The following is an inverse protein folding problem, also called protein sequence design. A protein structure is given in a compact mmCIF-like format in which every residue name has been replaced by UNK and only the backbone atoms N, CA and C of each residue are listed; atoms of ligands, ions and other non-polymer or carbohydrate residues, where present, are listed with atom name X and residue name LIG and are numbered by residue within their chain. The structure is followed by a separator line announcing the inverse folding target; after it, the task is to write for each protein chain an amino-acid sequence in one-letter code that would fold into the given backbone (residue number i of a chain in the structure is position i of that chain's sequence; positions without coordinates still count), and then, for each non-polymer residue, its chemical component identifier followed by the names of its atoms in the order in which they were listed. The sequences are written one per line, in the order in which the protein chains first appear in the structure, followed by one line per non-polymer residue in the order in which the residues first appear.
data_IF_631586775447
#
_entry.id   IF_631586775447
#
_cell.length_a   1.000
_cell.length_b   1.000
_cell.length_c   1.000
_cell.angle_alpha   90.00
_cell.angle_beta   90.00
_cell.angle_gamma   90.00
#
_symmetry.space_group_name_H-M   'P 1'
#
loop_
_entity.id
_entity.type
_entity.pdbx_description
1 polymer ?
#
# COMPACT_ATOMS: atom_id res chain seq x y z
N UNK A 1 8.21 -5.02 22.45
CA UNK A 1 7.97 -3.75 21.27
C UNK A 1 6.65 -3.98 20.61
N UNK A 2 6.15 -3.15 20.11
CA UNK A 2 4.73 -2.89 19.21
C UNK A 2 5.00 -2.55 18.01
N UNK A 3 4.14 -2.95 16.89
CA UNK A 3 4.03 -2.57 15.62
C UNK A 3 2.88 -2.36 15.34
N UNK A 4 2.52 -2.01 14.11
CA UNK A 4 1.24 -1.54 13.68
C UNK A 4 1.05 -2.32 12.41
N UNK A 5 -0.20 -3.48 12.65
CA UNK A 5 -0.43 -4.43 11.75
C UNK A 5 -1.20 -3.86 10.82
N UNK A 6 -0.20 -4.05 9.13
CA UNK A 6 -0.63 -3.53 7.75
C UNK A 6 -0.82 -2.35 7.56
N UNK A 7 -0.28 -1.24 8.57
CA UNK A 7 -0.36 0.24 8.60
C UNK A 7 -0.50 0.78 7.15
N UNK A 8 -0.04 0.03 6.33
CA UNK A 8 0.03 1.34 4.75
C UNK A 8 -0.62 0.29 3.93
N UNK A 9 -1.00 -0.44 4.01
CA UNK A 9 -2.67 -1.73 3.24
C UNK A 9 -3.65 -0.82 4.34
N UNK A 10 -3.82 -0.48 5.18
CA UNK A 10 -4.99 0.59 5.82
C UNK A 10 -5.04 1.93 5.53
N UNK A 11 -3.74 2.43 5.39
CA UNK A 11 -3.66 3.60 4.76
C UNK A 11 -4.30 3.78 3.28
N UNK A 12 -3.90 3.05 2.54
CA UNK A 12 -4.33 3.06 1.32
C UNK A 12 -5.69 2.69 0.95
N UNK A 13 -6.40 1.84 2.24
CA UNK A 13 -8.02 1.50 2.17
C UNK A 13 -8.57 2.97 2.06
N UNK A 14 -7.87 3.11 3.15
CA UNK A 14 -8.41 4.90 3.68
C UNK A 14 -8.09 6.13 2.64
N UNK A 15 -7.17 5.96 2.37
CA UNK A 15 -7.03 7.44 1.40
C UNK A 15 -7.55 6.91 -0.50
N UNK A 16 -7.68 5.83 -0.39
CA UNK A 16 -8.76 5.44 -1.75
C UNK A 16 -9.91 5.09 -1.38
N UNK A 17 -10.43 5.53 -0.51
CA UNK A 17 -11.49 5.33 0.31
C UNK A 17 -12.72 4.10 -0.22
N UNK A 18 -11.43 3.02 0.06
CA UNK A 18 -11.75 1.16 -0.86
C UNK A 18 -12.71 0.90 0.38
N UNK A 19 -14.05 0.69 0.62
CA UNK A 19 -15.24 -0.03 1.11
C UNK A 19 -14.41 -1.01 1.40
N UNK A 20 -14.71 -2.03 0.59
CA UNK A 20 -14.14 -3.71 0.83
C UNK A 20 -13.19 -3.89 1.73
N UNK A 21 -11.98 -2.81 1.46
CA UNK A 21 -10.88 -3.25 2.51
C UNK A 21 -11.38 -2.34 3.66
N UNK A 22 -12.15 -1.29 3.90
CA UNK A 22 -12.45 -0.27 4.85
C UNK A 22 -12.77 -1.49 5.57
N UNK A 23 -13.74 -1.93 5.22
CA UNK A 23 -15.18 -3.34 5.60
C UNK A 23 -14.08 -4.37 6.22
N UNK A 24 -13.32 -5.48 5.53
CA UNK A 24 -12.61 -6.29 5.69
C UNK A 24 -11.59 -5.75 6.94
N UNK A 25 -11.20 -4.81 7.22
CA UNK A 25 -10.38 -4.26 8.26
C UNK A 25 -11.26 -4.75 9.54
N UNK A 26 -12.28 -3.78 9.37
CA UNK A 26 -13.08 -3.98 10.93
C UNK A 26 -13.48 -4.99 10.98
N UNK A 27 -13.64 -5.92 10.20
CA UNK A 27 -14.40 -7.47 10.53
C UNK A 27 -12.88 -8.61 11.01
N UNK A 28 -12.06 -7.75 11.09
CA UNK A 28 -10.70 -8.09 11.05
C UNK A 28 -10.07 -9.43 10.50
N UNK A 29 -11.04 -9.59 9.28
CA UNK A 29 -10.70 -10.33 7.86
C UNK A 29 -9.15 -10.01 7.47
N UNK A 30 -8.40 -11.13 7.53
CA UNK A 30 -6.89 -11.57 6.80
C UNK A 30 -6.92 -10.60 5.44
N UNK A 31 -6.50 -9.51 4.93
CA UNK A 31 -6.27 -8.88 3.72
C UNK A 31 -5.86 -9.96 2.75
N UNK A 32 -4.39 -10.12 2.83
CA UNK A 32 -4.22 -11.09 2.09
C UNK A 32 -5.15 -12.46 1.54
N UNK A 33 -5.92 -13.07 2.62
CA UNK A 33 -6.83 -13.81 2.34
C UNK A 33 -8.02 -13.40 1.34
N UNK A 34 -8.24 -12.10 1.49
CA UNK A 34 -9.27 -11.69 0.94
C UNK A 34 -8.69 -11.11 -0.63
N UNK A 35 -7.89 -10.23 -0.50
CA UNK A 35 -6.97 -10.61 -2.09
C UNK A 35 -6.76 -11.58 -3.17
N UNK A 36 -6.22 -12.38 -2.38
CA UNK A 36 -6.07 -14.10 -3.13
C UNK A 36 -7.93 -14.83 -3.21
N UNK A 37 -8.39 -14.23 -2.70
CA UNK A 37 -10.45 -14.66 -2.91
C UNK A 37 -10.51 -13.87 -4.06
N UNK A 38 -10.59 -12.67 -4.21
CA UNK A 38 -10.86 -12.13 -5.31
C UNK A 38 -9.84 -12.06 -6.22
N UNK A 39 -8.55 -11.72 -6.20
CA UNK A 39 -7.78 -12.28 -7.47
C UNK A 39 -7.78 -13.50 -7.97
N UNK A 40 -7.80 -14.44 -6.99
CA UNK A 40 -7.42 -16.11 -7.97
C UNK A 40 -9.19 -16.98 -8.02
N UNK A 41 -10.16 -16.14 -7.15
CA UNK A 41 -11.47 -17.11 -7.04
C UNK A 41 -11.78 -18.12 -6.30
N UNK A 42 -10.59 -18.10 -5.18
CA UNK A 42 -10.41 -19.09 -4.19
C UNK A 42 -11.24 -18.87 -2.53
N UNK A 43 -12.11 -19.51 -2.40
CA UNK A 43 -12.99 -19.24 -1.02
C UNK A 43 -12.33 -18.87 -0.06
N UNK A 44 -12.25 -18.33 1.25
CA UNK A 44 -11.66 -17.44 1.99
C UNK A 44 -11.38 -19.05 2.94
N UNK A 45 -12.69 -19.67 2.75
CA UNK A 45 -11.82 -21.43 3.83
C UNK A 45 -10.96 -22.47 3.30
N UNK A 46 -10.62 -22.23 1.76
CA UNK A 46 -9.72 -22.97 1.31
C UNK A 46 -8.70 -22.21 0.99
N UNK A 47 -8.52 -21.35 1.79
CA UNK A 47 -7.38 -20.66 1.59
C UNK A 47 -5.85 -21.49 2.04
N UNK A 48 -4.61 -21.83 0.69
CA UNK A 48 -3.12 -21.95 1.50
C UNK A 48 -2.54 -21.17 1.63
N UNK A 49 -1.33 -21.66 2.41
CA UNK A 49 -0.16 -20.30 2.96
C UNK A 49 0.40 -19.89 2.02
N UNK A 50 0.42 -20.67 0.53
CA UNK A 50 1.16 -20.59 -0.54
C UNK A 50 0.20 -19.17 -1.27
N UNK A 51 -1.07 -19.36 -1.52
CA UNK A 51 -2.01 -18.41 -2.60
C UNK A 51 -1.88 -17.20 -1.60
N UNK A 52 -2.02 -17.37 -0.46
CA UNK A 52 -1.82 -16.17 0.36
C UNK A 52 -0.59 -15.43 0.78
N UNK A 53 0.51 -16.12 0.52
CA UNK A 53 1.78 -15.38 -0.14
C UNK A 53 2.04 -14.81 -1.47
N UNK A 54 0.86 -15.53 -2.01
CA UNK A 54 1.30 -15.18 -3.23
C UNK A 54 0.36 -13.29 -3.47
N UNK A 55 -0.90 -13.69 -2.72
CA UNK A 55 -1.44 -12.15 -2.75
C UNK A 55 -1.15 -10.89 -1.59
N UNK A 56 -0.11 -11.71 -0.56
CA UNK A 56 0.39 -10.58 0.00
C UNK A 56 1.51 -9.77 -1.01
N UNK A 57 2.48 -10.68 -1.63
CA UNK A 57 3.34 -9.89 -3.14
C UNK A 57 2.83 -9.12 -3.83
N UNK A 58 1.42 -9.89 -4.75
CA UNK A 58 0.71 -8.78 -5.30
C UNK A 58 -0.06 -7.67 -4.61
N UNK A 59 -0.23 -7.61 -3.08
CA UNK A 59 -0.75 -6.43 -2.45
C UNK A 59 0.32 -5.57 -2.02
N UNK A 60 1.22 -5.83 -1.67
CA UNK A 60 2.86 -4.86 -1.09
C UNK A 60 2.84 -4.65 -3.06
N UNK A 61 3.56 -5.27 -3.68
CA UNK A 61 3.62 -5.22 -4.82
C UNK A 61 2.79 -3.83 -5.96
N UNK A 62 1.65 -4.01 -6.15
CA UNK A 62 1.07 -2.68 -6.56
C UNK A 62 0.82 -1.91 -5.76
N UNK A 63 0.62 -1.58 -4.49
CA UNK A 63 0.84 -0.55 -3.49
C UNK A 63 2.49 0.28 -3.93
N UNK A 64 3.34 -0.46 -3.89
CA UNK A 64 5.14 0.03 -4.61
C UNK A 64 4.97 0.10 -5.70
N UNK A 65 4.02 0.23 -6.51
CA UNK A 65 3.97 0.15 -7.91
C UNK A 65 4.59 -0.63 -8.66
N UNK A 66 5.07 -2.03 -8.80
CA UNK A 66 5.15 -2.77 -9.54
C UNK A 66 4.95 -3.51 -10.56
N UNK A 67 5.67 -3.47 -11.51
CA UNK A 67 5.09 -3.88 -13.28
C UNK A 67 4.61 -5.32 -13.11
N UNK A 68 4.72 -5.94 -13.80
CA UNK A 68 4.19 -7.09 -14.63
C UNK A 68 5.68 -8.15 -14.23
N UNK A 69 6.43 -7.61 -15.22
CA UNK A 69 7.95 -8.02 -15.07
C UNK A 69 8.90 -8.06 -13.76
N UNK A 70 8.41 -7.07 -13.09
CA UNK A 70 8.73 -7.22 -11.39
C UNK A 70 8.09 -8.33 -10.43
N UNK A 71 6.66 -8.31 -10.82
CA UNK A 71 5.80 -9.58 -10.09
C UNK A 71 5.92 -11.14 -10.81
N UNK A 72 6.54 -10.86 -12.11
CA UNK A 72 6.83 -12.06 -12.44
C UNK A 72 8.27 -12.93 -11.65
N UNK A 73 9.15 -11.78 -11.50
CA UNK A 73 10.08 -12.20 -11.13
C UNK A 73 10.14 -12.66 -9.48
N UNK A 74 9.07 -12.14 -8.95
CA UNK A 74 9.27 -11.90 -7.64
C UNK A 74 8.15 -13.34 -7.47
N UNK A 75 7.64 -13.70 -8.19
CA UNK A 75 6.46 -14.68 -7.99
C UNK A 75 7.28 -16.51 -8.57
N UNK A 76 7.86 -16.09 -9.02
CA UNK A 76 8.52 -17.13 -10.82
C UNK A 76 7.44 -17.46 -11.17
N UNK A 77 6.55 -16.54 -11.75
CA UNK A 77 5.23 -16.84 -12.73
C UNK A 77 5.59 -16.52 -14.32
N UNK A 78 4.59 -16.48 -15.18
CA UNK A 78 5.00 -15.77 -16.57
C UNK A 78 4.79 -14.63 -16.53
N UNK A 79 5.33 -13.22 -17.21
CA UNK A 79 4.72 -12.10 -17.58
C UNK A 79 3.49 -12.09 -17.98
N UNK A 80 2.92 -12.57 -18.55
CA UNK A 80 1.64 -12.72 -18.87
C UNK A 80 0.46 -12.98 -17.99
N UNK A 81 1.17 -13.96 -17.03
CA UNK A 81 0.01 -14.22 -15.58
C UNK A 81 0.09 -12.96 -14.55
N UNK A 82 1.39 -12.45 -14.22
CA UNK A 82 1.66 -11.25 -13.50
C UNK A 82 0.56 -10.26 -13.81
N UNK A 83 0.21 -9.86 -15.77
CA UNK A 83 -0.30 -8.90 -15.98
C UNK A 83 -1.62 -8.84 -15.73
N UNK A 84 -2.07 -10.69 -16.06
CA UNK A 84 -3.59 -10.98 -15.18
C UNK A 84 -4.07 -10.31 -14.09
N UNK A 85 -2.76 -11.08 -12.74
CA UNK A 85 -2.86 -10.73 -11.47
C UNK A 85 -3.15 -9.10 -11.28
N UNK A 86 -2.48 -8.53 -12.12
CA UNK A 86 -2.48 -6.91 -12.10
C UNK A 86 -3.56 -6.59 -12.22
N UNK A 87 -4.04 -6.93 -13.51
CA UNK A 87 -5.67 -6.62 -14.06
C UNK A 87 -6.59 -6.99 -13.02
N UNK A 88 -6.77 -8.18 -12.59
CA UNK A 88 -7.61 -8.60 -11.94
C UNK A 88 -8.23 -7.95 -10.22
N UNK A 89 -6.50 -7.49 -9.94
CA UNK A 89 -6.88 -6.84 -8.68
C UNK A 89 -7.52 -5.40 -8.90
N UNK A 90 -6.95 -4.46 -9.95
CA UNK A 90 -7.64 -3.45 -10.40
C UNK A 90 -8.87 -3.44 -10.82
N UNK A 91 -9.57 -4.16 -11.22
CA UNK A 91 -11.04 -4.67 -11.71
C UNK A 91 -11.71 -5.00 -10.17
N UNK A 92 -11.56 -5.63 -9.26
CA UNK A 92 -11.70 -5.91 -7.96
C UNK A 92 -11.62 -4.44 -7.11
N UNK A 93 -10.66 -3.72 -6.83
CA UNK A 93 -10.45 -2.45 -6.28
C UNK A 93 -9.90 -1.08 -7.72
N UNK A 94 -11.02 -1.12 -7.76
CA UNK A 94 -11.51 0.27 -8.92
C UNK A 94 -10.57 1.64 -7.80
N UNK A 95 -11.01 1.58 -7.07
CA UNK A 95 -10.68 2.94 -6.06
C UNK A 95 -9.18 3.16 -5.27
N UNK A 96 -8.62 2.17 -5.81
CA UNK A 96 -6.95 1.69 -5.18
C UNK A 96 -6.47 2.40 -6.63
N UNK A 97 -6.76 1.99 -8.15
CA UNK A 97 -6.60 2.38 -9.22
C UNK A 97 -6.56 4.07 -8.80
N UNK A 98 -7.37 3.83 -8.92
CA UNK A 98 -8.44 5.45 -9.49
C UNK A 98 -7.50 6.84 -8.74
N UNK A 99 -7.23 6.25 -6.59
CA UNK A 99 -6.20 6.67 -6.20
C UNK A 99 -4.64 6.84 -6.82
N UNK A 100 -3.99 6.37 -7.11
CA UNK A 100 -3.05 5.90 -7.69
C UNK A 100 -2.46 6.83 -9.28
N UNK A 101 -3.50 6.93 -10.08
CA UNK A 101 -3.87 7.92 -10.83
C UNK A 101 -3.56 9.14 -10.95
N UNK A 102 -5.01 9.29 -10.40
CA UNK A 102 -4.66 10.62 -9.52
C UNK A 102 -3.57 11.38 -9.07
N UNK A 103 -2.97 10.49 -8.17
CA UNK A 103 -1.92 10.95 -7.40
C UNK A 103 -0.20 11.27 -8.14
N UNK A 104 -0.36 10.26 -8.88
CA UNK A 104 0.48 10.58 -10.39
C UNK A 104 0.43 11.74 -10.51
N UNK A 105 -0.86 11.94 -11.48
CA UNK A 105 -0.95 13.49 -12.10
C UNK A 105 -0.64 14.81 -11.25
N UNK A 106 -1.22 14.70 -9.73
CA UNK A 106 -1.03 15.76 -8.92
C UNK A 106 0.00 15.52 -8.62
N UNK A 107 1.39 14.76 -8.63
CA UNK A 107 2.82 14.82 -8.08
C UNK A 107 3.10 15.29 -9.33
N UNK A 108 2.90 15.03 -10.79
CA UNK A 108 3.26 16.15 -12.58
C UNK A 108 2.93 17.40 -11.99
N UNK A 109 1.95 17.77 -11.64
CA UNK A 109 1.02 19.10 -11.79
C UNK A 109 2.17 19.73 -11.15
N UNK A 110 2.52 19.36 -9.51
CA UNK A 110 2.59 20.13 -8.60
C UNK A 110 4.37 20.20 -7.91
N UNK A 111 4.59 18.86 -8.59
CA UNK A 111 5.70 18.52 -7.94
C UNK A 111 6.28 18.13 -6.69
N UNK A 112 4.63 18.08 -5.58
CA UNK A 112 4.94 17.39 -4.68
C UNK A 112 3.56 16.48 -4.35
N UNK A 113 3.90 15.71 -3.33
CA UNK A 113 1.79 15.21 -2.72
C UNK A 113 2.13 15.47 -1.51
N UNK A 114 0.96 14.65 -0.79
CA UNK A 114 1.03 15.01 0.85
C UNK A 114 0.48 14.29 1.38
N UNK A 115 1.11 13.99 2.54
CA UNK A 115 0.27 12.80 3.46
C UNK A 115 -0.78 12.97 4.18
N UNK A 116 -1.58 12.07 4.76
CA UNK A 116 -3.08 12.72 5.38
C UNK A 116 -3.13 13.89 6.45
N UNK A 117 -1.46 14.02 7.00
CA UNK A 117 -1.37 15.04 7.94
C UNK A 117 -0.94 16.25 7.51
N UNK A 118 -1.26 16.37 5.66
CA UNK A 118 -0.94 17.58 5.16
C UNK A 118 0.40 17.77 4.37
N UNK A 119 1.64 16.94 5.22
CA UNK A 119 3.41 17.06 5.24
C UNK A 119 3.55 17.08 3.91
N UNK A 120 3.50 18.00 3.37
CA UNK A 120 4.60 17.76 1.54
C UNK A 120 5.49 16.85 1.66
N UNK A 121 5.64 15.99 0.60
CA UNK A 121 6.76 15.00 0.13
C UNK A 121 7.13 15.46 -1.33
N UNK A 122 8.08 16.50 -1.51
CA UNK A 122 8.44 16.73 -2.78
C UNK A 122 9.34 15.24 -3.64
N UNK A 123 8.31 15.65 -4.84
CA UNK A 123 8.60 14.70 -5.96
C UNK A 123 9.94 15.20 -6.62
N UNK A 124 10.79 14.96 -6.06
CA UNK A 124 12.26 15.36 -7.13
C UNK A 124 12.70 14.52 -8.39
N UNK A 125 12.22 14.66 -9.33
CA UNK A 125 12.90 13.95 -10.49
C UNK A 125 13.22 14.43 -11.36
N UNK A 126 14.86 13.84 -12.37
CA UNK A 126 14.88 14.41 -13.51
C UNK A 126 14.19 13.17 -14.16
N UNK A 127 12.67 15.16 -14.85
CA UNK A 127 11.96 14.62 -16.21
C UNK A 127 13.10 13.86 -17.56
N UNK A 128 14.44 14.25 -17.13
CA UNK A 128 15.40 13.84 -18.38
C UNK A 128 16.21 12.69 -18.09
N UNK A 129 15.77 11.96 -17.06
CA UNK A 129 15.70 10.29 -16.95
C UNK A 129 15.92 9.27 -17.85
N UNK A 130 14.97 9.40 -18.82
CA UNK A 130 14.36 8.72 -19.56
C UNK A 130 12.90 8.06 -19.08
N UNK A 131 12.88 7.06 -19.54
CA UNK A 131 11.67 6.08 -19.44
C UNK A 131 11.40 5.91 -18.35
N UNK A 132 13.12 5.14 -17.68
CA UNK A 132 13.00 5.10 -16.34
C UNK A 132 13.16 5.14 -15.40
N UNK A 133 13.20 7.20 -15.42
CA UNK A 133 12.96 8.31 -14.58
C UNK A 133 11.67 8.51 -14.16
N UNK A 134 11.09 8.33 -15.32
CA UNK A 134 9.34 8.89 -15.25
C UNK A 134 8.63 7.49 -14.01
N UNK A 135 9.20 6.49 -14.48
CA UNK A 135 8.48 5.10 -13.56
C UNK A 135 9.10 5.45 -12.31
N UNK A 136 10.65 5.98 -12.11
CA UNK A 136 11.13 5.99 -10.62
C UNK A 136 9.88 7.08 -9.88
N UNK A 137 9.66 7.91 -10.97
CA UNK A 137 8.91 9.24 -10.16
C UNK A 137 7.64 8.83 -9.93
N UNK A 138 7.01 8.31 -10.64
CA UNK A 138 5.67 7.73 -10.77
C UNK A 138 5.43 7.25 -8.98
N UNK A 139 6.40 5.96 -9.06
CA UNK A 139 6.49 5.09 -7.98
C UNK A 139 6.56 5.76 -6.83
N UNK A 140 7.61 7.27 -6.41
CA UNK A 140 7.67 7.72 -5.55
C UNK A 140 6.90 8.72 -4.99
N UNK A 141 5.59 8.83 -5.97
CA UNK A 141 4.48 9.85 -6.17
C UNK A 141 3.62 8.71 -5.26
N UNK A 142 3.34 7.50 -5.89
CA UNK A 142 2.15 6.78 -5.26
C UNK A 142 2.30 6.30 -3.43
N UNK A 143 4.10 6.51 -3.22
CA UNK A 143 4.31 5.50 -1.91
C UNK A 143 4.57 6.62 -1.38
N UNK A 144 5.18 7.98 -1.86
CA UNK A 144 5.61 8.85 -0.12
C UNK A 144 4.18 9.31 0.67
N UNK A 145 2.99 10.06 -0.20
CA UNK A 145 2.03 10.13 0.88
C UNK A 145 1.73 8.91 2.06
N UNK A 146 1.97 7.47 1.50
CA UNK A 146 1.45 6.07 2.55
C UNK A 146 2.43 6.19 3.52
N UNK A 147 3.68 5.86 2.98
CA UNK A 147 4.49 5.74 3.71
C UNK A 147 4.93 6.90 4.62
N UNK A 148 4.82 8.03 4.20
CA UNK A 148 5.14 9.22 5.34
C UNK A 148 3.80 9.37 5.86
N UNK A 149 2.17 8.97 5.57
CA UNK A 149 1.68 8.91 6.54
C UNK A 149 1.69 7.65 8.22
N UNK A 150 2.03 6.60 7.19
CA UNK A 150 2.46 5.73 8.28
C UNK A 150 3.59 6.69 9.27
N UNK A 151 4.68 6.94 9.23
CA UNK A 151 5.79 7.80 9.74
C UNK A 151 5.11 8.81 10.68
N UNK A 152 4.13 9.76 9.74
CA UNK A 152 3.77 10.33 10.24
C UNK A 152 2.69 9.42 11.79
N UNK A 153 2.08 8.96 11.80
CA UNK A 153 1.15 7.60 12.74
C UNK A 153 2.32 7.83 13.81
N UNK A 154 3.20 6.66 13.47
CA UNK A 154 4.37 6.58 14.56
C UNK A 154 4.69 7.40 15.18
N UNK A 155 5.34 8.20 14.36
CA UNK A 155 5.98 10.02 15.30
C UNK A 155 4.54 10.41 16.56
N UNK A 156 3.24 10.45 16.16
CA UNK A 156 2.12 10.59 16.89
C UNK A 156 2.36 10.27 18.29
N UNK A 157 2.24 8.58 17.60
CA UNK A 157 2.32 7.53 18.97
C UNK A 157 3.40 7.44 19.62
N UNK A 158 4.82 7.87 18.96
CA UNK A 158 5.85 7.88 19.70
C UNK A 158 6.06 8.62 20.94
N UNK A 159 4.97 10.49 20.15
CA UNK A 159 5.11 11.65 21.65
C UNK A 159 3.62 11.49 22.50
N UNK A 160 2.76 10.43 22.64
CA UNK A 160 2.06 9.95 23.48
C UNK A 160 2.84 8.85 24.15
N UNK A 161 3.15 7.94 23.78
CA UNK A 161 3.49 6.98 24.62
C UNK A 161 3.82 7.26 26.16
N UNK A 162 4.95 8.35 26.39
CA UNK A 162 5.28 8.75 27.75
C UNK A 162 5.02 9.27 28.55
N UNK A 163 3.77 10.27 28.09
CA UNK A 163 2.56 11.00 29.00
C UNK A 163 2.23 9.38 29.15
N UNK A 164 1.64 9.09 28.55
CA UNK A 164 0.55 7.30 28.86
C UNK A 164 1.31 6.93 30.22
N UNK A 165 2.65 6.21 29.58
CA UNK A 165 3.47 5.35 30.50
C UNK A 165 3.76 5.94 31.71
N UNK A 166 3.97 7.41 32.14
CA UNK A 166 4.15 8.37 33.24
C UNK A 166 2.43 8.22 34.25
N UNK A 167 1.05 8.42 32.85
CA UNK A 167 0.25 8.39 33.78
C UNK A 167 -0.76 7.05 34.59
N UNK A 168 0.05 6.27 33.68
CA UNK A 168 -0.20 4.81 34.45
C UNK A 168 0.85 4.28 35.30
N UNK A 169 1.87 5.17 35.70
CA UNK A 169 2.91 4.85 36.76
C UNK A 169 3.39 3.23 36.01
N UNK A 170 3.92 3.20 34.83
CA UNK A 170 4.33 1.98 34.14
C UNK A 170 5.86 2.33 34.09
N UNK A 171 7.18 1.62 34.32
CA UNK A 171 8.35 1.48 34.68
C UNK A 171 9.10 0.40 33.10
N UNK A 172 8.27 1.11 32.21
CA UNK A 172 8.87 0.71 30.88
C UNK A 172 9.36 1.79 29.98
N UNK A 173 10.69 1.26 29.70
CA UNK A 173 12.19 2.07 29.11
C UNK A 173 11.88 1.81 27.39
#
# INVERSE_FOLDING_TARGET
SADYSQIELRIIAHMADDNNLKQAFREKIDIHSLTASEVFGIPLKDMDNETRRKAKAINFGIIYGISAFGLSNQLDISRSEASDYIRSYFEKFPSIRDYMETTKEFAKDNGFVKTLFGRKCIIEGSANRGPGGKAFMERAAINAPIQGTAADIIKRAMIKIPQVLKKESLSSK
#
